data_IF_315897500515
#
_entry.id   IF_315897500515
#
_cell.length_a   1.000
_cell.length_b   1.000
_cell.length_c   1.000
_cell.angle_alpha   90.00
_cell.angle_beta   90.00
_cell.angle_gamma   90.00
#
_symmetry.space_group_name_H-M   'P 1'
#
loop_
_entity.id
_entity.type
_entity.pdbx_description
1 polymer ?
#
# COMPACT_ATOMS: atom_id res chain seq x y z
N UNK A 1 13.57 11.18 11.31
CA UNK A 1 14.13 11.41 10.11
C UNK A 1 13.20 11.15 9.41
N UNK A 2 13.86 12.59 7.91
CA UNK A 2 12.47 12.50 7.08
C UNK A 2 12.65 11.06 6.17
N UNK A 3 11.42 10.26 5.95
CA UNK A 3 11.12 9.64 4.80
C UNK A 3 12.36 9.68 3.79
N UNK A 4 12.21 10.80 2.91
CA UNK A 4 12.96 11.25 1.90
C UNK A 4 14.66 10.75 2.08
N UNK A 5 15.04 11.39 2.96
CA UNK A 5 16.25 11.06 3.43
C UNK A 5 16.23 9.81 3.61
N UNK A 6 15.80 8.96 4.01
CA UNK A 6 15.97 7.50 4.56
C UNK A 6 15.98 7.11 3.07
N UNK A 7 15.15 7.35 1.98
CA UNK A 7 15.39 6.66 0.90
C UNK A 7 16.06 6.85 0.15
N UNK A 8 16.85 8.46 0.41
CA UNK A 8 18.29 8.87 -0.40
C UNK A 8 19.31 7.86 0.17
N UNK A 9 19.37 7.59 0.82
CA UNK A 9 20.35 6.29 1.67
C UNK A 9 20.49 5.59 0.98
N UNK A 10 19.29 5.01 1.13
CA UNK A 10 18.85 3.51 0.60
C UNK A 10 19.39 3.29 -0.98
N UNK A 11 18.91 4.33 -1.85
CA UNK A 11 19.76 4.16 -2.89
C UNK A 11 21.10 4.47 -3.33
N UNK A 12 21.43 5.37 -2.06
CA UNK A 12 23.45 5.35 -2.43
C UNK A 12 23.58 4.23 -2.10
N UNK A 13 22.95 3.04 -0.86
CA UNK A 13 23.25 1.74 -0.47
C UNK A 13 22.99 0.45 -1.21
N UNK A 14 22.23 0.70 -2.48
CA UNK A 14 21.66 -0.35 -2.98
C UNK A 14 23.00 -1.49 -3.27
N UNK A 15 22.47 -3.17 -2.68
CA UNK A 15 23.73 -3.83 -2.84
C UNK A 15 24.38 -4.19 -4.27
N UNK A 16 25.32 -4.29 -4.79
CA UNK A 16 25.82 -4.24 -5.83
C UNK A 16 25.66 -5.36 -6.89
N UNK A 17 25.08 -6.51 -5.85
CA UNK A 17 24.56 -7.37 -6.44
C UNK A 17 23.24 -7.87 -6.61
N UNK A 18 22.23 -6.71 -6.75
CA UNK A 18 20.90 -6.51 -7.23
C UNK A 18 21.04 -5.62 -8.87
N UNK A 19 20.30 -5.79 -9.55
CA UNK A 19 20.48 -5.43 -10.95
C UNK A 19 20.36 -3.77 -11.42
N UNK A 20 21.62 -3.78 -11.73
CA UNK A 20 22.06 -2.38 -11.96
C UNK A 20 20.31 -1.33 -12.30
N UNK A 21 19.72 -1.98 -12.94
CA UNK A 21 18.26 -1.61 -13.99
C UNK A 21 17.59 -0.61 -12.41
N UNK A 22 18.01 -1.04 -11.45
CA UNK A 22 17.21 -0.36 -9.80
C UNK A 22 17.62 0.70 -10.13
N UNK A 23 18.80 1.06 -9.85
CA UNK A 23 19.62 2.47 -9.79
C UNK A 23 19.11 3.58 -11.08
N UNK A 24 19.40 2.79 -12.05
CA UNK A 24 19.18 3.42 -13.10
C UNK A 24 17.59 3.50 -13.47
N UNK A 25 16.91 3.41 -13.18
CA UNK A 25 15.15 3.84 -12.99
C UNK A 25 14.59 4.91 -11.92
N UNK A 26 15.64 4.57 -10.75
CA UNK A 26 15.81 5.49 -9.17
C UNK A 26 14.38 5.07 -9.00
N UNK A 27 13.70 5.76 -8.20
CA UNK A 27 12.09 5.65 -7.20
C UNK A 27 11.26 7.00 -7.35
N UNK A 28 10.34 6.47 -7.02
CA UNK A 28 9.05 7.59 -7.06
C UNK A 28 8.35 7.13 -5.68
N UNK A 29 8.02 8.63 -4.83
CA UNK A 29 6.94 8.17 -4.03
C UNK A 29 5.81 9.21 -4.02
N UNK A 30 4.75 9.33 -3.79
CA UNK A 30 3.53 10.46 -3.75
C UNK A 30 4.34 11.02 -2.48
N UNK A 31 3.74 11.92 -2.28
CA UNK A 31 3.71 13.11 -1.38
C UNK A 31 2.90 13.12 -0.10
N UNK A 32 3.34 12.55 0.98
CA UNK A 32 1.93 12.63 2.20
C UNK A 32 2.56 14.01 2.93
N UNK A 33 1.46 14.57 3.62
CA UNK A 33 1.14 15.67 4.00
C UNK A 33 1.11 16.05 5.57
N UNK A 34 0.61 14.55 6.09
CA UNK A 34 -0.25 14.50 7.05
C UNK A 34 -1.74 13.51 6.80
N UNK A 35 -2.29 13.22 8.24
CA UNK A 35 -3.36 12.33 8.31
C UNK A 35 -4.01 11.76 7.02
N UNK A 36 -3.88 10.90 6.77
CA UNK A 36 -5.80 10.77 5.87
C UNK A 36 -6.31 9.80 6.27
N UNK A 37 -7.88 9.46 6.21
CA UNK A 37 -8.13 8.72 6.32
C UNK A 37 -8.43 7.23 5.79
N UNK A 38 -7.89 7.02 4.80
CA UNK A 38 -7.90 6.12 3.71
C UNK A 38 -6.71 6.36 3.19
N UNK A 39 -5.93 4.75 2.71
CA UNK A 39 -4.63 4.55 2.16
C UNK A 39 -4.82 3.67 1.07
N UNK A 40 -4.72 3.97 -0.67
CA UNK A 40 -4.49 3.11 -1.12
C UNK A 40 -3.48 2.76 -1.85
N UNK A 41 -2.78 1.88 -1.88
CA UNK A 41 -1.61 0.99 -1.88
C UNK A 41 -1.20 -0.09 -3.07
N UNK A 42 -0.50 -0.16 -3.79
CA UNK A 42 -0.20 -0.82 -5.00
C UNK A 42 1.07 -1.43 -4.61
N UNK A 43 1.81 -2.38 -5.60
CA UNK A 43 3.09 -2.66 -5.25
C UNK A 43 4.53 -2.16 -5.36
N UNK A 44 4.37 -1.62 -6.13
CA UNK A 44 5.53 -0.55 -6.81
C UNK A 44 5.23 0.17 -7.90
N UNK A 45 6.04 1.37 -8.07
CA UNK A 45 5.67 2.81 -9.02
C UNK A 45 6.21 1.60 -10.50
N UNK A 46 5.70 1.71 -11.77
CA UNK A 46 5.99 1.45 -13.11
C UNK A 46 6.77 2.05 -13.71
N UNK A 47 7.67 1.41 -14.30
CA UNK A 47 8.71 1.94 -15.30
C UNK A 47 8.50 1.57 -16.60
N UNK A 48 7.68 2.39 -17.32
CA UNK A 48 7.55 2.03 -18.63
C UNK A 48 8.07 2.55 -19.60
N UNK A 49 7.64 1.86 -21.20
CA UNK A 49 8.69 2.39 -22.35
C UNK A 49 8.82 4.01 -22.65
N UNK A 50 9.93 4.17 -22.62
CA UNK A 50 10.38 5.71 -22.79
C UNK A 50 9.93 6.65 -21.72
N UNK A 51 10.38 6.09 -20.20
CA UNK A 51 10.39 6.46 -19.06
C UNK A 51 11.99 6.71 -18.88
N UNK A 52 11.96 7.70 -18.22
CA UNK A 52 13.61 8.20 -17.76
C UNK A 52 13.65 8.21 -16.60
N UNK A 53 14.79 8.18 -15.69
CA UNK A 53 15.31 8.27 -14.16
C UNK A 53 14.50 9.19 -13.68
N UNK A 54 14.00 8.95 -12.68
CA UNK A 54 13.50 9.72 -11.84
C UNK A 54 13.76 9.24 -10.36
N UNK A 55 14.25 9.74 -9.58
CA UNK A 55 14.36 10.49 -8.52
C UNK A 55 13.41 11.77 -7.47
N UNK A 56 12.51 11.18 -6.56
CA UNK A 56 11.92 11.91 -5.87
C UNK A 56 10.14 11.91 -6.05
N UNK A 57 9.19 12.80 -5.50
CA UNK A 57 8.09 12.99 -5.12
C UNK A 57 7.09 12.38 -6.56
N UNK A 58 5.88 12.90 -6.24
CA UNK A 58 4.53 13.35 -7.31
C UNK A 58 3.55 13.75 -6.39
N UNK A 59 2.50 14.64 -6.57
CA UNK A 59 1.58 14.78 -5.81
C UNK A 59 0.43 14.27 -6.26
N UNK A 60 -0.14 13.46 -5.26
CA UNK A 60 -1.35 12.66 -5.67
C UNK A 60 -2.46 13.44 -5.55
N UNK A 61 -2.93 14.42 -5.08
CA UNK A 61 -3.67 15.48 -5.10
C UNK A 61 -4.14 15.28 -6.10
N UNK A 62 -2.86 16.57 -7.15
CA UNK A 62 -2.66 16.93 -8.41
C UNK A 62 -3.17 15.95 -9.28
N UNK A 63 -2.98 14.68 -8.94
CA UNK A 63 -3.42 13.76 -10.21
C UNK A 63 -4.98 12.92 -9.47
N UNK A 64 -5.57 13.03 -8.60
CA UNK A 64 -7.09 13.13 -8.53
C UNK A 64 -7.65 14.18 -8.98
N UNK A 65 -7.27 15.35 -9.18
CA UNK A 65 -8.10 16.56 -9.83
C UNK A 65 -7.74 16.40 -11.44
N UNK A 66 -6.98 15.92 -11.91
CA UNK A 66 -6.55 15.65 -13.11
C UNK A 66 -7.37 15.09 -14.21
N UNK A 67 -8.57 16.06 -14.67
CA UNK A 67 -9.47 15.26 -15.68
C UNK A 67 -8.90 14.42 -16.85
N UNK A 68 -7.69 14.90 -17.55
CA UNK A 68 -7.06 14.08 -18.37
C UNK A 68 -6.29 13.04 -18.40
N UNK A 69 -5.63 12.81 -16.90
CA UNK A 69 -4.53 11.71 -16.21
C UNK A 69 -4.59 10.48 -17.05
N UNK A 70 -3.48 10.08 -16.71
CA UNK A 70 -3.37 8.58 -17.23
C UNK A 70 -4.40 7.24 -16.62
N UNK A 71 -4.90 6.31 -17.54
CA UNK A 71 -5.93 5.63 -16.95
C UNK A 71 -5.55 4.76 -15.92
N UNK A 72 -4.53 4.87 -15.27
CA UNK A 72 -4.47 3.92 -14.13
C UNK A 72 -4.62 4.41 -13.52
N UNK A 73 -4.94 5.51 -13.00
CA UNK A 73 -5.60 6.28 -12.04
C UNK A 73 -7.05 6.56 -11.66
N UNK A 74 -8.30 6.01 -13.06
CA UNK A 74 -9.61 6.05 -13.29
C UNK A 74 -10.17 5.05 -12.39
N UNK A 75 -9.82 4.01 -12.08
CA UNK A 75 -10.62 2.96 -10.85
C UNK A 75 -10.12 3.25 -9.48
N UNK A 76 -9.18 4.69 -9.21
CA UNK A 76 -8.63 5.19 -8.00
C UNK A 76 -9.69 6.49 -7.82
N UNK A 77 -9.95 7.26 -8.76
CA UNK A 77 -10.42 8.35 -8.96
C UNK A 77 -11.93 7.87 -8.61
N UNK A 78 -12.72 7.02 -9.55
CA UNK A 78 -14.10 6.75 -9.15
C UNK A 78 -14.96 5.71 -7.92
N UNK A 79 -13.64 5.35 -7.16
CA UNK A 79 -13.66 4.84 -5.82
C UNK A 79 -13.72 6.00 -4.91
N UNK A 80 -13.45 6.84 -4.64
CA UNK A 80 -12.97 8.39 -4.38
C UNK A 80 -13.96 9.21 -4.43
N UNK A 81 -14.89 9.30 -5.47
CA UNK A 81 -15.69 10.49 -5.96
C UNK A 81 -17.09 10.13 -6.35
N UNK A 82 -18.19 10.75 -6.05
CA UNK A 82 -18.92 10.45 -6.84
C UNK A 82 -20.20 12.08 -6.19
N UNK A 83 -20.98 12.10 -7.04
CA UNK A 83 -21.70 13.42 -7.22
C UNK A 83 -22.28 13.86 -5.65
N UNK A 84 -22.41 12.70 -5.08
CA UNK A 84 -22.76 12.73 -3.25
C UNK A 84 -21.78 12.68 -2.39
N UNK A 85 -20.85 11.98 -2.59
CA UNK A 85 -19.57 11.66 -1.98
C UNK A 85 -18.09 11.92 -2.17
N UNK A 86 -17.47 13.17 -1.93
CA UNK A 86 -16.12 13.06 -2.52
C UNK A 86 -15.26 12.90 -0.97
N UNK A 87 -14.08 11.69 -1.54
CA UNK A 87 -13.44 11.33 -0.17
C UNK A 87 -11.86 11.58 -0.84
N UNK A 88 -11.61 12.42 -1.40
CA UNK A 88 -10.49 12.92 -2.19
C UNK A 88 -9.48 13.51 -1.47
N UNK A 89 -10.05 14.46 -0.54
CA UNK A 89 -9.27 15.09 0.46
C UNK A 89 -8.66 14.11 1.80
N UNK A 90 -9.40 13.07 1.87
CA UNK A 90 -9.50 11.93 2.92
C UNK A 90 -8.18 10.63 2.35
N UNK A 91 -7.76 11.15 1.02
CA UNK A 91 -7.28 10.09 0.92
C UNK A 91 -5.29 10.07 0.41
N UNK A 92 -4.92 9.17 1.14
CA UNK A 92 -3.26 9.19 0.42
C UNK A 92 -3.11 7.82 -0.50
N UNK A 93 -1.70 7.78 -1.38
CA UNK A 93 -1.46 7.04 -2.07
C UNK A 93 -0.36 6.72 -1.69
N UNK A 94 0.25 5.30 -1.47
CA UNK A 94 1.85 4.98 -1.08
C UNK A 94 1.58 3.73 -1.56
N UNK A 95 3.02 2.97 -2.61
CA UNK A 95 3.11 1.64 -2.70
C UNK A 95 3.85 1.36 -2.01
N UNK A 96 3.74 -0.20 -1.43
CA UNK A 96 4.97 -1.00 -0.97
C UNK A 96 6.27 -0.60 -0.93
N UNK A 97 6.39 -0.65 -2.54
CA UNK A 97 7.98 -0.48 -2.62
C UNK A 97 7.85 0.49 -3.59
N UNK A 98 9.17 1.12 -3.47
CA UNK A 98 9.47 2.39 -4.13
C UNK A 98 10.44 2.53 -5.56
N UNK A 99 10.97 1.75 -5.74
CA UNK A 99 11.76 0.97 -6.97
C UNK A 99 10.48 1.17 -8.23
N UNK A 100 11.52 1.57 -9.23
CA UNK A 100 10.53 1.54 -10.09
C UNK A 100 10.63 -0.12 -11.27
N UNK A 101 9.68 -0.36 -11.51
CA UNK A 101 9.39 -1.56 -12.36
C UNK A 101 8.32 -2.12 -12.80
N UNK A 102 7.88 -2.51 -14.39
CA UNK A 102 6.18 -2.77 -14.43
C UNK A 102 6.06 -4.21 -14.66
N UNK A 103 7.63 -4.77 -14.47
CA UNK A 103 7.42 -6.55 -14.56
C UNK A 103 7.27 -6.99 -12.87
N UNK A 104 5.75 -7.54 -12.47
CA UNK A 104 5.88 -8.05 -11.08
C UNK A 104 6.57 -9.05 -10.58
N UNK A 105 7.10 -9.71 -11.64
CA UNK A 105 8.33 -11.44 -11.14
C UNK A 105 9.58 -10.78 -11.59
N UNK A 106 10.03 -9.77 -11.13
CA UNK A 106 10.69 -9.04 -11.06
C UNK A 106 11.54 -9.14 -10.05
N UNK A 107 10.37 -8.78 -8.73
CA UNK A 107 10.78 -8.75 -7.18
C UNK A 107 11.40 -9.88 -7.26
N UNK A 108 10.32 -11.12 -7.12
CA UNK A 108 11.09 -12.42 -6.64
C UNK A 108 12.30 -13.63 -7.73
N UNK A 109 11.96 -13.54 -8.74
CA UNK A 109 13.11 -13.41 -9.63
C UNK A 109 14.48 -12.89 -9.45
N UNK A 110 14.46 -11.61 -9.31
CA UNK A 110 15.88 -10.54 -9.61
C UNK A 110 16.45 -9.68 -8.54
N UNK A 111 15.39 -9.42 -7.67
CA UNK A 111 15.80 -8.94 -5.81
C UNK A 111 15.59 -10.11 -5.29
N UNK A 112 14.96 -10.49 -4.76
CA UNK A 112 14.36 -11.62 -3.64
C UNK A 112 15.32 -12.57 -3.76
N UNK A 113 15.64 -13.25 -4.94
CA UNK A 113 16.97 -14.21 -4.73
C UNK A 113 18.22 -14.23 -4.91
N UNK A 114 18.89 -12.59 -4.92
CA UNK A 114 19.65 -12.72 -5.18
C UNK A 114 20.16 -11.97 -3.60
N UNK A 115 21.66 -11.98 -3.51
CA UNK A 115 22.37 -11.68 -2.26
C UNK A 115 22.01 -10.24 -1.90
N UNK A 116 21.98 -9.77 -0.69
CA UNK A 116 21.31 -8.48 0.21
C UNK A 116 20.11 -7.74 -0.55
N UNK A 117 19.07 -8.86 -1.41
CA UNK A 117 17.34 -8.40 -2.07
C UNK A 117 16.69 -8.42 -0.62
N UNK A 118 16.82 -9.48 0.59
CA UNK A 118 15.60 -9.15 1.47
C UNK A 118 16.04 -8.21 2.58
N UNK A 119 17.31 -8.06 2.39
CA UNK A 119 17.77 -6.19 3.30
C UNK A 119 17.29 -5.08 2.57
N UNK A 120 17.54 -5.27 1.05
CA UNK A 120 16.90 -4.35 0.47
C UNK A 120 15.34 -4.01 0.55
N UNK A 121 15.19 -5.17 0.41
CA UNK A 121 13.23 -5.16 0.37
C UNK A 121 13.02 -4.60 1.82
N UNK A 122 13.31 -5.34 2.97
CA UNK A 122 12.79 -5.03 4.33
C UNK A 122 13.50 -3.41 4.49
N UNK A 123 14.49 -3.03 4.17
CA UNK A 123 14.69 -1.47 4.18
C UNK A 123 13.24 -0.66 3.90
N UNK A 124 12.58 -1.13 2.48
CA UNK A 124 11.63 -0.49 2.18
C UNK A 124 10.28 -0.74 2.48
N UNK A 125 10.33 -1.35 3.38
CA UNK A 125 9.27 -1.64 3.79
C UNK A 125 9.30 -1.34 5.50
N UNK A 126 10.05 -0.87 5.93
CA UNK A 126 10.60 -0.38 7.13
C UNK A 126 10.13 1.17 6.77
N UNK A 127 10.83 1.88 5.92
CA UNK A 127 10.91 3.15 5.56
C UNK A 127 8.64 3.28 5.21
N UNK A 128 7.98 2.50 4.34
CA UNK A 128 6.64 2.20 3.59
C UNK A 128 5.92 2.70 6.14
N UNK A 129 6.16 1.54 6.45
CA UNK A 129 5.53 1.37 7.75
C UNK A 129 5.78 2.37 8.30
N UNK A 130 6.58 3.19 8.39
CA UNK A 130 7.24 4.10 9.12
C UNK A 130 6.26 5.69 8.44
N UNK A 131 5.71 5.50 7.48
CA UNK A 131 5.01 7.01 6.21
C UNK A 131 3.65 5.95 6.59
N UNK A 132 3.30 5.07 7.20
CA UNK A 132 1.39 4.52 7.04
C UNK A 132 1.52 4.99 8.28
N UNK A 133 2.68 4.16 9.60
CA UNK A 133 1.58 4.58 11.15
C UNK A 133 2.48 5.95 11.78
N UNK A 134 2.79 6.61 10.75
CA UNK A 134 3.83 7.65 11.58
C UNK A 134 3.03 9.64 10.89
N UNK A 135 2.63 9.40 9.39
CA UNK A 135 2.61 10.57 8.71
C UNK A 135 1.09 9.77 8.39
N UNK A 136 0.73 9.06 7.47
CA UNK A 136 -0.89 8.99 6.93
C UNK A 136 -1.77 8.18 8.34
N UNK A 137 -1.49 7.24 8.73
CA UNK A 137 -2.69 6.96 10.29
C UNK A 137 -3.73 6.46 9.20
N UNK A 138 -4.17 5.91 8.90
CA UNK A 138 -5.18 5.57 7.89
C UNK A 138 -6.51 4.57 8.63
N UNK A 139 -7.60 5.27 8.31
CA UNK A 139 -8.43 4.01 9.37
C UNK A 139 -9.16 3.16 8.12
N UNK A 140 -8.90 3.19 7.07
CA UNK A 140 -9.01 1.70 6.10
C UNK A 140 -7.90 2.35 4.99
N UNK A 141 -7.40 0.99 4.64
CA UNK A 141 -6.39 0.38 3.58
C UNK A 141 -6.85 -0.23 2.74
N UNK A 142 -6.55 0.30 1.76
CA UNK A 142 -7.09 -0.49 -0.02
C UNK A 142 -5.57 -1.03 -0.41
N UNK A 143 -5.51 -2.31 -0.32
CA UNK A 143 -4.13 -3.11 -0.80
C UNK A 143 -5.00 -4.07 -2.55
N UNK A 144 -4.52 -2.94 -3.27
CA UNK A 144 -4.48 -2.99 -4.82
C UNK A 144 -4.42 -4.26 -5.75
N UNK A 145 -3.15 -4.61 -4.83
CA UNK A 145 -2.30 -5.69 -5.23
C UNK A 145 -2.33 -7.22 -4.71
N UNK A 146 -2.86 -8.46 -5.60
CA UNK A 146 -3.05 -9.40 -4.58
C UNK A 146 -1.85 -10.18 -3.68
N UNK A 147 -0.41 -9.86 -4.80
CA UNK A 147 0.83 -10.35 -4.67
C UNK A 147 1.36 -9.56 -3.26
N UNK A 148 0.90 -8.41 -2.37
CA UNK A 148 1.12 -7.72 -1.37
C UNK A 148 0.88 -7.70 -0.16
N UNK A 149 -0.11 -9.28 -0.11
CA UNK A 149 -1.44 -9.35 1.32
C UNK A 149 0.35 -10.03 2.10
N UNK A 150 1.39 -10.62 1.72
CA UNK A 150 2.04 -11.47 1.65
C UNK A 150 3.09 -10.28 2.63
N UNK A 151 3.13 -9.33 2.12
CA UNK A 151 4.25 -8.04 3.16
C UNK A 151 3.16 -7.40 4.21
N UNK A 152 1.82 -7.57 4.38
CA UNK A 152 0.96 -7.08 5.07
C UNK A 152 0.91 -7.49 6.55
N UNK A 153 0.92 -8.81 6.23
CA UNK A 153 1.15 -10.13 7.16
C UNK A 153 -0.06 -11.20 7.19
N UNK A 154 -0.84 -11.57 5.48
CA UNK A 154 -2.15 -12.22 5.54
C UNK A 154 -1.48 -13.39 5.68
N UNK A 155 -0.40 -13.54 5.57
CA UNK A 155 0.34 -15.06 4.85
C UNK A 155 1.54 -15.38 6.40
N UNK A 156 0.77 -14.73 6.93
CA UNK A 156 2.41 -15.07 8.91
C UNK A 156 1.80 -16.59 8.83
N UNK A 157 0.90 -17.27 8.56
CA UNK A 157 0.12 -18.52 9.09
C UNK A 157 1.19 -19.81 8.63
N UNK A 158 1.49 -19.00 7.23
CA UNK A 158 2.58 -19.88 6.01
C UNK A 158 4.28 -19.62 6.25
N UNK A 159 4.66 -18.50 7.76
CA UNK A 159 6.10 -18.21 7.65
C UNK A 159 6.36 -16.95 7.06
N UNK A 160 5.59 -15.83 6.30
CA UNK A 160 6.21 -14.99 5.21
C UNK A 160 5.46 -13.82 6.50
N UNK A 161 6.62 -13.59 7.04
CA UNK A 161 6.24 -12.72 7.78
C UNK A 161 7.48 -11.29 7.62
N UNK A 162 7.09 -10.15 6.77
CA UNK A 162 7.49 -8.70 6.67
C UNK A 162 7.39 -8.14 8.16
N UNK A 163 5.97 -6.98 7.43
CA UNK A 163 5.98 -6.06 8.15
C UNK A 163 4.94 -6.36 9.68
N UNK A 164 4.76 -7.33 9.51
CA UNK A 164 3.74 -8.36 10.24
C UNK A 164 2.76 -7.77 11.27
N UNK A 165 1.61 -6.92 10.29
CA UNK A 165 0.31 -7.32 10.96
C UNK A 165 -0.83 -8.30 11.21
N UNK A 166 -0.75 -8.12 12.77
CA UNK A 166 -1.78 -8.99 12.79
C UNK A 166 -3.16 -8.48 12.71
N UNK A 167 -4.02 -9.43 11.31
CA UNK A 167 -4.58 -9.26 10.84
C UNK A 167 -5.59 -10.64 10.66
N UNK A 168 -7.09 -9.88 11.63
CA UNK A 168 -8.29 -10.45 12.09
C UNK A 168 -9.06 -9.84 10.84
N UNK A 169 -9.85 -11.30 10.18
CA UNK A 169 -10.50 -11.84 9.19
C UNK A 169 -11.83 -11.24 9.56
N UNK A 170 -12.54 -10.75 8.46
CA UNK A 170 -13.91 -9.91 9.09
C UNK A 170 -15.04 -10.58 8.16
N UNK A 171 -14.50 -10.48 6.54
CA UNK A 171 -15.13 -11.50 5.67
C UNK A 171 -15.11 -11.02 4.42
N UNK A 172 -15.96 -11.85 2.95
CA UNK A 172 -15.29 -11.56 2.19
C UNK A 172 -16.34 -10.56 1.54
N UNK A 173 -15.87 -9.58 1.00
CA UNK A 173 -16.88 -8.40 0.48
C UNK A 173 -17.33 -8.48 -1.05
N UNK A 174 -18.10 -7.66 -2.12
CA UNK A 174 -18.07 -7.66 -3.57
C UNK A 174 -16.70 -7.11 -3.96
N UNK A 175 -16.14 -6.99 -3.48
CA UNK A 175 -14.36 -6.23 -4.14
C UNK A 175 -12.98 -6.40 -3.53
N UNK A 176 -13.50 -8.15 -2.51
CA UNK A 176 -11.90 -8.07 -2.11
C UNK A 176 -12.66 -9.11 -0.50
N UNK A 177 -11.33 -8.82 -0.09
CA UNK A 177 -11.53 -9.86 1.74
C UNK A 177 -11.22 -8.42 2.34
N UNK A 178 -11.89 -7.99 3.56
CA UNK A 178 -11.82 -7.63 4.36
C UNK A 178 -11.09 -8.34 5.39
N UNK A 179 -10.57 -7.21 6.38
CA UNK A 179 -9.61 -7.51 7.46
C UNK A 179 -9.75 -6.15 8.59
N UNK A 180 -9.28 -6.07 9.88
CA UNK A 180 -9.08 -5.66 10.74
C UNK A 180 -7.74 -5.31 11.55
N UNK A 181 -6.97 -4.64 11.79
CA UNK A 181 -5.57 -4.67 12.81
C UNK A 181 -6.22 -4.79 13.76
N UNK A 182 -5.02 -5.82 14.36
CA UNK A 182 -5.50 -6.08 15.62
C UNK A 182 -4.08 -5.77 16.23
N UNK A 183 -3.17 -5.44 15.69
CA UNK A 183 -1.70 -4.78 16.27
C UNK A 183 -0.57 -5.32 15.16
N UNK A 184 0.45 -6.12 16.12
CA UNK A 184 1.67 -6.39 15.49
C UNK A 184 2.27 -7.77 15.92
N UNK A 185 2.19 -8.71 15.07
CA UNK A 185 2.62 -9.73 15.51
C UNK A 185 4.26 -9.56 16.48
N UNK A 186 4.09 -10.51 17.81
CA UNK A 186 5.19 -10.66 18.43
C UNK A 186 5.92 -11.51 18.38
N UNK A 187 6.99 -11.42 17.25
CA UNK A 187 7.80 -12.49 16.11
C UNK A 187 8.86 -12.01 16.18
N UNK A 188 10.22 -12.81 16.54
CA UNK A 188 11.44 -12.28 16.60
C UNK A 188 11.97 -12.37 14.57
N UNK A 189 10.88 -13.22 14.19
CA UNK A 189 10.88 -13.54 12.21
C UNK A 189 10.48 -12.86 11.83
N UNK A 190 9.20 -11.50 12.23
CA UNK A 190 9.60 -10.05 11.50
C UNK A 190 10.89 -9.91 10.64
N UNK A 191 10.58 -9.90 9.40
CA UNK A 191 12.03 -9.45 8.52
C UNK A 191 12.33 -7.88 8.44
N UNK A 192 11.00 -7.31 8.97
CA UNK A 192 10.96 -5.58 9.02
C UNK A 192 10.33 -5.31 10.15
N UNK A 193 11.45 -5.29 11.46
CA UNK A 193 11.22 -5.26 12.36
C UNK A 193 11.12 -3.58 13.51
N UNK A 194 11.29 -2.53 13.01
CA UNK A 194 11.80 -1.12 13.47
C UNK A 194 10.51 -0.88 14.13
N UNK A 195 8.84 -1.02 13.80
CA UNK A 195 7.77 -0.71 14.57
C UNK A 195 7.65 -1.93 15.37
N UNK A 196 7.31 -1.60 16.45
CA UNK A 196 7.21 -2.68 17.31
C UNK A 196 5.91 -2.69 18.26
N UNK A 197 5.35 -1.30 17.77
CA UNK A 197 3.48 -1.67 18.78
C UNK A 197 2.97 -0.73 17.10
N UNK A 198 1.40 -0.63 16.95
CA UNK A 198 0.91 -0.19 15.69
C UNK A 198 -0.12 0.80 16.61
N UNK A 199 -0.25 1.74 15.52
CA UNK A 199 -0.98 3.01 15.67
C UNK A 199 -2.56 2.46 14.71
N UNK A 200 -2.40 1.87 13.98
CA UNK A 200 -3.31 1.50 12.96
C UNK A 200 -4.52 0.03 13.72
N UNK A 201 -4.31 0.09 15.20
CA UNK A 201 -5.27 -1.00 15.35
C UNK A 201 -7.03 -0.47 15.41
N UNK A 202 -7.39 -1.55 14.84
CA UNK A 202 -8.96 -1.66 14.63
C UNK A 202 -9.06 -0.62 13.38
N UNK A 203 -7.77 -0.36 12.23
CA UNK A 203 -8.09 -0.07 10.60
C UNK A 203 -8.73 -1.12 10.01
N UNK A 204 -9.89 -0.94 9.16
CA UNK A 204 -9.36 -1.71 8.24
C UNK A 204 -8.70 -1.86 6.88
N UNK A 205 -8.49 -3.22 6.50
CA UNK A 205 -7.59 -3.79 5.54
C UNK A 205 -8.41 -4.12 4.48
N UNK A 206 -8.55 -3.75 3.08
CA UNK A 206 -9.42 -4.49 1.98
C UNK A 206 -8.38 -4.83 1.33
N UNK A 207 -7.95 -6.42 1.28
CA UNK A 207 -7.36 -7.04 0.41
C UNK A 207 -8.26 -6.91 -1.87
N UNK A 208 -7.65 -6.54 -2.16
CA UNK A 208 -8.40 -6.51 -3.72
C UNK A 208 -7.36 -6.73 -4.91
N UNK A 209 -8.30 -7.20 -6.23
CA UNK A 209 -6.93 -7.69 -6.90
C UNK A 209 -6.64 -6.23 -7.67
N UNK A 210 -5.67 -5.99 -8.80
CA UNK A 210 -4.96 -4.63 -9.52
C UNK A 210 -6.82 -3.98 -9.85
N UNK A 211 -6.89 -2.63 -9.73
CA UNK A 211 -8.47 -2.34 -9.97
C UNK A 211 -8.72 -2.23 -11.30
N UNK A 212 -7.50 -2.07 -12.40
CA UNK A 212 -7.69 -1.98 -13.40
C UNK A 212 -8.36 -3.13 -14.26
N UNK A 213 -7.60 -4.17 -13.46
CA UNK A 213 -7.85 -5.55 -14.25
C UNK A 213 -9.38 -6.29 -13.42
N UNK A 214 -10.16 -5.40 -13.02
CA UNK A 214 -11.31 -5.82 -12.11
C UNK A 214 -12.87 -4.76 -12.78
N UNK A 215 -13.60 -5.47 -13.77
CA UNK A 215 -14.94 -5.37 -14.12
C UNK A 215 -15.55 -4.23 -12.58
N UNK A 216 -16.03 -3.27 -12.75
CA UNK A 216 -16.82 -2.02 -12.25
C UNK A 216 -17.78 -2.25 -10.80
N UNK A 217 -17.99 -3.58 -11.58
CA UNK A 217 -18.99 -4.22 -10.36
C UNK A 217 -18.40 -4.75 -9.06
N UNK A 218 -16.81 -5.54 -9.05
CA UNK A 218 -16.17 -5.57 -8.56
C UNK A 218 -15.31 -5.09 -8.13
N UNK A 219 -15.12 -3.93 -8.05
CA UNK A 219 -14.14 -2.47 -7.42
C UNK A 219 -14.81 -1.81 -6.09
N UNK A 220 -13.86 -1.47 -5.25
CA UNK A 220 -14.33 -0.68 -4.01
C UNK A 220 -15.34 0.51 -4.79
N UNK A 221 -16.26 0.91 -4.28
CA UNK A 221 -17.37 2.42 -4.51
C UNK A 221 -17.20 3.45 -3.44
N UNK A 222 -17.20 4.67 -3.55
CA UNK A 222 -16.79 5.71 -2.64
C UNK A 222 -17.85 5.24 -1.19
N UNK A 223 -18.88 4.66 -2.09
CA UNK A 223 -20.68 4.15 -0.62
C UNK A 223 -19.38 3.41 -0.07
N UNK A 224 -18.96 2.26 -0.53
CA UNK A 224 -18.18 1.08 0.69
C UNK A 224 -17.17 1.80 1.32
N UNK A 225 -16.28 2.42 0.67
CA UNK A 225 -15.31 3.38 1.35
C UNK A 225 -16.17 4.13 2.55
N UNK A 226 -16.64 4.87 2.51
CA UNK A 226 -17.29 5.93 3.52
C UNK A 226 -17.97 4.91 4.43
N UNK A 227 -18.70 3.73 3.90
CA UNK A 227 -19.42 3.14 5.12
C UNK A 227 -18.66 2.70 5.91
N UNK A 228 -17.13 2.15 5.67
CA UNK A 228 -16.30 1.59 6.42
C UNK A 228 -15.72 2.69 7.53
N UNK A 229 -15.45 4.01 7.01
CA UNK A 229 -15.26 5.10 7.71
C UNK A 229 -15.97 5.08 9.01
N UNK A 230 -17.48 4.70 8.42
CA UNK A 230 -18.23 5.24 9.37
C UNK A 230 -18.61 4.12 10.78
N UNK A 231 -17.73 2.78 9.96
CA UNK A 231 -18.21 1.93 10.85
C UNK A 231 -16.54 1.70 11.75
N UNK A 232 -15.57 2.28 11.74
CA UNK A 232 -14.12 2.17 12.35
C UNK A 232 -13.99 2.09 13.73
N UNK A 233 -15.17 3.04 14.04
CA UNK A 233 -15.13 3.28 15.83
C UNK A 233 -16.19 2.67 16.32
N UNK A 234 -17.51 1.84 15.36
CA UNK A 234 -18.45 0.90 15.84
C UNK A 234 -18.46 -0.47 15.99
N UNK A 235 -18.11 -1.33 16.63
CA UNK A 235 -17.96 -2.35 17.09
C UNK A 235 -19.19 -3.06 16.61
N UNK A 236 -19.19 -4.81 15.85
CA UNK A 236 -20.23 -5.36 15.83
C UNK A 236 -21.01 -5.12 14.53
N UNK A 237 -21.84 -3.23 14.40
CA UNK A 237 -22.38 -3.17 13.18
C UNK A 237 -22.13 -2.90 11.82
N UNK A 238 -20.89 -3.07 11.33
CA UNK A 238 -20.18 -3.74 10.48
C UNK A 238 -20.39 -5.31 10.09
N UNK A 239 -20.51 -6.35 11.08
CA UNK A 239 -21.13 -7.39 10.89
C UNK A 239 -22.30 -7.49 10.68
N UNK A 240 -23.19 -6.61 11.10
CA UNK A 240 -24.85 -6.69 10.52
C UNK A 240 -25.03 -6.38 9.07
N UNK A 241 -24.18 -5.58 8.67
CA UNK A 241 -24.19 -4.71 7.35
C UNK A 241 -23.38 -5.63 6.48
N UNK A 242 -22.77 -6.58 6.46
CA UNK A 242 -22.06 -6.80 5.61
C UNK A 242 -22.66 -8.82 5.92
N UNK A 243 -23.55 -8.68 6.85
CA UNK A 243 -24.59 -9.89 6.36
C UNK A 243 -25.96 -9.70 5.81
N UNK A 244 -25.68 -8.89 5.01
CA UNK A 244 -27.46 -8.25 4.24
C UNK A 244 -26.70 -7.95 2.82
#
# INVERSE_FOLDING_TARGET
MNYLEQLTRLWQSIPDQLPIRIKERGYVVSENHGNKDILITGMNPSFREGAVCQIGTYSFETILLDAKGDSYWSPIKDMLFSDSIDLRNKAAYWDLFCFRETEQSFLSKEILSRDGGISFIAEQLNITQHVIEEIITPKVIVVANKESAAYWGKLSDLGYIWMGYDLKYIGNVFCGELYRIEGLLDSKERISPEITDSKLKGAFVLFTSYLKSLSKEKRPTVDFLNTLLSYYCIEGKLQEYLNK
#
